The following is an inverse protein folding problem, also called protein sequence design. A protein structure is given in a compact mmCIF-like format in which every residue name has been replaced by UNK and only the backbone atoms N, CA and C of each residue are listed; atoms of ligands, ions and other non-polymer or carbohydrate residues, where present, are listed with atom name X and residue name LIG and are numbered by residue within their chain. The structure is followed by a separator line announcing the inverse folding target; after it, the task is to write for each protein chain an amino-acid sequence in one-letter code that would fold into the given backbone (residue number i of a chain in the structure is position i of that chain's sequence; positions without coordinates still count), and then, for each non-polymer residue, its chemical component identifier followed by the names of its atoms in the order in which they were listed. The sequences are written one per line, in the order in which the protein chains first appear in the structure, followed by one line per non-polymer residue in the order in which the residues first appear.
data_IF_572024609255
#
_entry.id   IF_572024609255
#
_cell.length_a   1.000
_cell.length_b   1.000
_cell.length_c   1.000
_cell.angle_alpha   90.00
_cell.angle_beta   90.00
_cell.angle_gamma   90.00
#
_symmetry.space_group_name_H-M   'P 1'
#
loop_
_entity.id
_entity.type
_entity.pdbx_description
1 polymer ?
#
# COMPACT_ATOMS: atom_id res chain seq x y z
N UNK A 1 -13.27 13.21 -23.09
CA UNK A 1 -13.45 11.88 -22.32
C UNK A 1 -12.17 11.69 -21.85
N UNK A 2 -11.86 11.17 -20.78
CA UNK A 2 -10.42 11.88 -19.86
C UNK A 2 -10.21 10.75 -19.16
N UNK A 3 -9.00 10.16 -18.55
CA UNK A 3 -8.38 9.27 -17.65
C UNK A 3 -8.34 9.54 -16.18
N UNK A 4 -9.61 8.59 -15.03
CA UNK A 4 -9.53 9.30 -14.07
C UNK A 4 -8.92 8.35 -13.13
N UNK A 5 -7.69 9.05 -12.53
CA UNK A 5 -6.97 8.68 -11.48
C UNK A 5 -7.08 8.77 -9.98
N UNK A 6 -6.80 8.13 -8.86
CA UNK A 6 -6.76 8.08 -7.95
C UNK A 6 -5.35 8.67 -7.22
N UNK A 7 -5.15 9.66 -6.63
CA UNK A 7 -3.47 9.97 -5.65
C UNK A 7 -4.17 9.27 -4.97
N UNK A 8 -2.53 8.84 -4.21
CA UNK A 8 -3.17 7.83 -3.03
C UNK A 8 -1.42 8.23 -1.85
N UNK A 9 -1.39 8.72 -1.16
CA UNK A 9 -0.63 8.73 0.03
C UNK A 9 0.21 8.15 0.99
N UNK A 10 -1.26 6.95 0.92
CA UNK A 10 -0.99 6.49 2.24
C UNK A 10 -1.37 5.10 1.84
N UNK A 11 -0.71 3.80 2.04
CA UNK A 11 -1.19 2.36 1.57
C UNK A 11 -2.15 1.74 2.56
N UNK A 12 -3.06 2.16 2.60
CA UNK A 12 -4.34 1.52 3.17
C UNK A 12 -4.50 0.04 2.90
N UNK A 13 -4.67 -1.09 2.81
CA UNK A 13 -4.77 -2.08 2.08
C UNK A 13 -6.14 -2.96 3.28
N UNK A 14 -7.05 -3.80 2.40
CA UNK A 14 -7.92 -4.70 3.09
C UNK A 14 -7.31 -5.94 2.91
N UNK A 15 -7.70 -6.83 3.75
CA UNK A 15 -7.05 -8.59 3.81
C UNK A 15 -7.55 -9.08 2.57
N UNK A 16 -8.52 -8.85 1.59
CA UNK A 16 -9.04 -9.41 0.16
C UNK A 16 -8.48 -8.47 -0.60
N UNK A 17 -7.10 -7.87 -0.24
CA UNK A 17 -6.35 -7.29 -0.98
C UNK A 17 -5.15 -7.13 -1.25
N UNK A 18 -4.91 -8.77 -0.18
CA UNK A 18 -3.37 -9.64 -0.22
C UNK A 18 -2.56 -8.82 1.20
N UNK A 19 -3.12 -8.60 2.05
CA UNK A 19 -2.82 -7.95 3.45
C UNK A 19 -2.29 -9.32 4.04
N UNK A 20 -0.94 -9.39 4.34
CA UNK A 20 -0.46 -10.49 5.02
C UNK A 20 -0.95 -10.27 6.50
N UNK A 21 -0.94 -11.49 7.36
CA UNK A 21 -1.36 -12.06 8.25
C UNK A 21 -0.03 -11.50 9.31
N UNK A 22 0.99 -11.90 8.99
CA UNK A 22 1.79 -11.09 9.66
C UNK A 22 2.77 -10.49 8.61
N UNK A 23 3.41 -9.29 9.07
CA UNK A 23 4.64 -7.69 8.73
C UNK A 23 5.63 -8.92 9.09
N UNK A 24 6.31 -8.76 7.71
CA UNK A 24 8.10 -9.27 8.64
C UNK A 24 8.81 -7.83 7.58
N UNK A 25 9.72 -7.14 8.57
CA UNK A 25 10.57 -6.49 7.93
C UNK A 25 11.85 -6.94 6.05
N UNK A 26 11.92 -6.14 5.57
CA UNK A 26 12.24 -6.29 3.95
C UNK A 26 11.32 -7.34 3.59
N UNK A 27 10.33 -8.02 3.75
CA UNK A 27 9.46 -8.62 2.72
C UNK A 27 8.72 -7.96 2.11
N UNK A 28 9.02 -8.32 0.44
CA UNK A 28 8.03 -8.11 -0.29
C UNK A 28 6.42 -8.43 -0.37
N UNK A 29 5.67 -7.91 -0.73
CA UNK A 29 4.14 -7.64 -0.76
C UNK A 29 3.64 -7.49 -2.22
N UNK A 30 2.68 -8.46 -3.07
CA UNK A 30 2.03 -7.69 -4.15
C UNK A 30 0.49 -7.56 -3.45
N UNK A 31 0.34 -6.84 -3.74
CA UNK A 31 -0.94 -6.27 -3.81
C UNK A 31 -1.97 -5.93 -5.10
N UNK A 32 -3.24 -5.69 -4.87
CA UNK A 32 -3.69 -5.31 -5.75
C UNK A 32 -5.48 -4.38 -5.63
N UNK A 33 -5.08 -3.25 -6.18
CA UNK A 33 -6.22 -2.18 -5.88
C UNK A 33 -7.06 -1.71 -7.61
N UNK A 34 -8.35 -1.36 -7.13
CA UNK A 34 -9.22 -1.27 -8.50
C UNK A 34 -8.96 0.11 -8.64
N UNK A 35 -9.26 0.31 -9.87
CA UNK A 35 -9.14 1.92 -10.69
C UNK A 35 -7.30 1.99 -11.14
N UNK A 36 -7.03 3.18 -11.73
CA UNK A 36 -5.83 3.46 -11.85
C UNK A 36 -5.46 4.59 -10.68
N UNK A 37 -4.55 4.37 -10.05
CA UNK A 37 -3.74 4.60 -9.37
C UNK A 37 -2.04 5.17 -9.10
N UNK A 38 -2.40 6.31 -8.52
CA UNK A 38 -0.56 6.94 -8.52
C UNK A 38 -0.27 7.06 -6.54
N UNK A 39 0.65 6.33 -6.97
CA UNK A 39 1.54 6.35 -5.36
C UNK A 39 3.32 6.71 -5.67
N UNK A 40 3.29 7.60 -4.85
CA UNK A 40 4.98 7.61 -4.83
C UNK A 40 6.08 6.67 -5.02
N UNK A 41 6.69 6.11 -5.44
CA UNK A 41 7.55 5.38 -5.88
C UNK A 41 9.09 5.39 -4.64
N UNK A 42 9.70 4.38 -4.78
CA UNK A 42 10.77 4.88 -3.57
C UNK A 42 10.68 5.40 -2.57
N UNK A 43 9.58 5.76 -1.76
CA UNK A 43 9.15 6.77 -0.95
C UNK A 43 8.72 6.05 0.26
N UNK A 44 9.19 6.25 1.36
CA UNK A 44 7.98 5.22 2.60
C UNK A 44 6.74 6.39 3.06
N UNK A 45 5.49 5.02 2.95
CA UNK A 45 4.29 5.19 2.73
C UNK A 45 4.02 4.70 4.27
N UNK A 46 3.08 5.18 4.96
CA UNK A 46 2.57 4.05 5.86
C UNK A 46 1.99 3.29 5.30
N UNK A 47 1.47 2.14 5.94
CA UNK A 47 0.63 1.11 5.67
C UNK A 47 -0.04 1.21 7.13
N UNK A 48 -1.11 1.06 6.56
CA UNK A 48 -2.44 0.85 7.38
C UNK A 48 -3.47 0.06 7.33
N UNK A 49 -4.92 -0.15 7.80
CA UNK A 49 -5.42 -1.17 7.87
C UNK A 49 -7.15 -0.83 7.54
N UNK A 50 -7.92 -1.24 7.54
CA UNK A 50 -9.25 -0.92 7.60
C UNK A 50 -9.49 0.31 8.29
N UNK A 51 -9.06 0.26 9.46
CA UNK A 51 -9.64 0.93 11.06
C UNK A 51 -8.83 2.71 10.86
N UNK A 52 -7.93 2.67 9.69
CA UNK A 52 -6.79 3.58 9.69
C UNK A 52 -5.58 3.34 10.78
N UNK A 53 -4.86 2.16 11.12
CA UNK A 53 -4.37 1.89 12.24
C UNK A 53 -3.11 2.05 11.00
N UNK A 54 -1.73 2.17 11.35
CA UNK A 54 -1.22 2.63 10.98
C UNK A 54 0.02 1.37 11.78
N UNK A 55 0.86 0.35 10.77
CA UNK A 55 1.26 -1.08 11.33
C UNK A 55 2.38 -1.20 10.86
N UNK A 56 2.83 -0.17 9.69
CA UNK A 56 4.50 -0.18 9.36
C UNK A 56 4.28 1.03 8.59
N UNK A 57 6.08 1.08 7.68
CA UNK A 57 6.58 1.82 6.42
C UNK A 57 6.53 1.10 5.69
N UNK A 58 6.30 1.61 4.53
CA UNK A 58 6.56 0.72 3.03
C UNK A 58 6.84 1.15 2.46
N UNK A 59 7.85 0.80 1.19
CA UNK A 59 8.32 1.92 -0.26
C UNK A 59 7.70 0.83 -1.01
N UNK A 60 6.83 1.49 -2.19
CA UNK A 60 6.40 0.57 -3.51
C UNK A 60 7.78 0.69 -4.49
N UNK A 61 7.98 -0.61 -4.79
CA UNK A 61 9.36 -0.63 -5.98
C UNK A 61 8.72 -0.89 -6.78
N UNK A 62 7.90 -1.14 -7.10
CA UNK A 62 6.86 -1.14 -8.90
C UNK A 62 5.61 -1.19 -8.47
N UNK A 63 4.92 -0.08 -9.38
CA UNK A 63 3.76 0.16 -9.88
C UNK A 63 3.12 -0.17 -10.97
N UNK A 64 2.00 -1.40 -12.03
CA UNK A 64 1.51 -1.88 -12.93
C UNK A 64 0.13 -0.98 -13.15
N UNK A 65 -0.42 -0.44 -14.15
CA UNK A 65 -2.12 -0.19 -14.53
C UNK A 65 -2.25 -0.92 -15.81
N UNK A 66 -3.16 -2.32 -15.52
CA UNK A 66 -3.56 -3.19 -16.24
C UNK A 66 -5.37 -3.16 -16.57
N UNK A 67 -5.91 -2.93 -17.65
CA UNK A 67 -7.16 -3.43 -16.87
C UNK A 67 -7.78 -3.19 -15.81
N UNK A 68 -8.20 -1.56 -15.71
CA UNK A 68 -8.39 -1.02 -14.58
C UNK A 68 -8.26 -1.44 -13.14
N UNK A 69 -7.20 -2.01 -13.21
CA UNK A 69 -6.31 -2.40 -11.73
C UNK A 69 -4.85 -1.55 -11.65
N UNK A 70 -4.69 -1.73 -10.25
CA UNK A 70 -2.97 -0.81 -9.98
C UNK A 70 -2.89 -2.22 -9.16
N UNK A 71 -1.77 -2.91 -9.79
CA UNK A 71 -0.86 -3.38 -8.83
C UNK A 71 0.53 -2.86 -8.23
N UNK A 72 0.38 -2.86 -7.17
CA UNK A 72 1.62 -2.65 -6.42
C UNK A 72 2.86 -3.90 -5.65
N UNK A 73 3.85 -3.58 -6.17
CA UNK A 73 5.36 -4.43 -5.45
C UNK A 73 5.56 -3.97 -4.18
N UNK A 74 5.09 -3.73 -3.08
CA UNK A 74 5.49 -2.65 -1.96
C UNK A 74 6.43 -3.91 -0.91
N UNK A 75 7.89 -3.48 -0.24
CA UNK A 75 8.77 -3.83 0.74
C UNK A 75 8.09 -3.29 1.94
N UNK A 76 7.98 -3.73 2.98
CA UNK A 76 8.36 -3.15 4.25
C UNK A 76 9.70 -3.02 4.93
N UNK A 77 9.85 -1.54 5.35
CA UNK A 77 11.01 -1.15 5.39
C UNK A 77 11.00 -0.21 7.24
N UNK A 78 10.30 -0.41 7.72
CA UNK A 78 9.80 -0.33 9.24
C UNK A 78 8.31 -1.61 9.61
N UNK A 79 8.81 -1.85 10.91
CA UNK A 79 7.59 -2.28 11.68
C UNK A 79 7.54 -0.97 12.87
N UNK A 80 6.22 -1.05 12.96
CA UNK A 80 5.96 -0.13 14.57
C UNK A 80 5.25 -1.04 15.06
N UNK A 81 6.44 -1.12 15.93
CA UNK A 81 6.22 -2.03 17.72
C UNK A 81 4.39 -1.38 18.57
N UNK A 82 4.08 -0.52 18.21
CA UNK A 82 2.70 0.04 18.91
C UNK A 82 2.35 0.65 17.16
N UNK A 83 1.11 0.49 16.57
CA UNK A 83 -0.02 0.48 15.94
C UNK A 83 -0.62 1.67 16.25
N UNK A 84 -0.95 2.29 15.73
CA UNK A 84 -1.17 3.96 15.67
C UNK A 84 -2.28 4.41 14.86
N UNK A 85 -3.66 5.16 15.61
CA UNK A 85 -4.48 5.56 13.98
C UNK A 85 -3.79 6.99 13.42
N UNK A 86 -4.26 7.10 12.34
CA UNK A 86 -3.56 8.07 11.80
C UNK A 86 -5.52 8.74 12.01
N UNK A 87 -4.93 10.35 12.47
CA UNK A 87 -6.15 11.37 12.68
C UNK A 87 -6.44 11.80 11.04
#
# INVERSE_FOLDING_TARGET
MGMPCQVNSIVRLKRSQGYPDRLTLHEQHRVAKSGYRIFPLDVPLQLVDDDWIAHADVVIRSLTWENQTTTLTLEVVRLYESPFALK
#
